data_IF_359327882472
#
_entry.id   IF_359327882472
#
_cell.length_a   1.000
_cell.length_b   1.000
_cell.length_c   1.000
_cell.angle_alpha   90.00
_cell.angle_beta   90.00
_cell.angle_gamma   90.00
#
_symmetry.space_group_name_H-M   'P 1'
#
loop_
_entity.id
_entity.type
_entity.pdbx_description
1 polymer ?
#
# COMPACT_ATOMS: atom_id res chain seq x y z
N UNK A 1 -18.30 -24.72 -27.59
CA UNK A 1 -17.39 -25.05 -26.69
C UNK A 1 -16.26 -23.93 -26.97
N UNK A 2 -16.17 -23.44 -25.87
CA UNK A 2 -15.12 -21.88 -25.82
C UNK A 2 -15.07 -21.69 -24.25
N UNK A 3 -14.28 -22.53 -23.91
CA UNK A 3 -14.32 -22.62 -21.99
C UNK A 3 -12.58 -21.90 -21.69
N UNK A 4 -12.19 -21.56 -22.79
CA UNK A 4 -10.75 -20.53 -21.90
C UNK A 4 -10.41 -19.56 -21.80
N UNK A 5 -11.83 -19.04 -22.06
CA UNK A 5 -11.03 -17.43 -21.51
C UNK A 5 -11.26 -16.90 -20.18
N UNK A 6 -11.16 -17.92 -19.34
CA UNK A 6 -11.62 -17.52 -17.75
C UNK A 6 -10.66 -17.61 -16.89
N UNK A 7 -9.11 -19.07 -17.46
CA UNK A 7 -8.63 -18.76 -16.43
C UNK A 7 -7.17 -17.95 -16.62
N UNK A 8 -7.38 -16.82 -17.53
CA UNK A 8 -6.03 -16.03 -18.01
C UNK A 8 -6.38 -14.75 -16.65
N UNK A 9 -7.58 -14.72 -16.49
CA UNK A 9 -8.22 -13.69 -15.61
C UNK A 9 -7.88 -13.82 -13.44
N UNK A 10 -7.45 -14.94 -13.38
CA UNK A 10 -6.68 -15.48 -12.01
C UNK A 10 -5.48 -14.95 -11.89
N UNK A 11 -4.55 -16.06 -12.50
CA UNK A 11 -3.51 -15.81 -12.45
C UNK A 11 -2.78 -14.54 -12.49
N UNK A 12 -3.33 -13.48 -13.43
CA UNK A 12 -2.98 -12.33 -12.71
C UNK A 12 -3.49 -11.41 -11.88
N UNK A 13 -4.28 -11.66 -11.20
CA UNK A 13 -5.04 -11.36 -9.39
C UNK A 13 -4.45 -11.78 -8.50
N UNK A 14 -3.66 -13.22 -8.80
CA UNK A 14 -3.09 -14.04 -8.01
C UNK A 14 -1.93 -13.22 -7.78
N UNK A 15 -1.43 -13.04 -8.49
CA UNK A 15 0.49 -12.02 -8.52
C UNK A 15 -0.33 -10.95 -8.05
N UNK A 16 -1.21 -10.09 -8.22
CA UNK A 16 -1.28 -9.04 -7.28
C UNK A 16 -1.37 -9.05 -5.89
N UNK A 17 -2.11 -10.12 -5.81
CA UNK A 17 -2.34 -10.24 -4.13
C UNK A 17 -1.25 -10.82 -3.53
N UNK A 18 -0.30 -11.77 -4.09
CA UNK A 18 1.10 -12.21 -3.51
C UNK A 18 1.81 -11.03 -2.95
N UNK A 19 2.12 -10.03 -4.41
CA UNK A 19 2.61 -8.90 -3.92
C UNK A 19 1.88 -8.07 -2.92
N UNK A 20 0.89 -7.29 -2.79
CA UNK A 20 0.35 -6.71 -1.49
C UNK A 20 0.37 -7.10 -0.53
N UNK A 21 0.50 -8.82 -0.27
CA UNK A 21 0.61 -9.24 1.13
C UNK A 21 2.11 -9.01 1.53
N UNK A 22 3.44 -9.42 0.70
CA UNK A 22 4.75 -9.18 0.90
C UNK A 22 4.86 -8.19 1.01
N UNK A 23 4.35 -6.75 0.64
CA UNK A 23 4.72 -5.70 0.71
C UNK A 23 4.29 -5.51 2.46
N UNK A 24 2.58 -5.71 2.54
CA UNK A 24 2.30 -5.45 3.59
C UNK A 24 3.06 -6.09 5.25
N UNK A 25 3.49 -7.68 4.90
CA UNK A 25 4.75 -7.88 5.68
C UNK A 25 6.15 -7.39 6.04
N UNK A 26 6.59 -6.93 5.31
CA UNK A 26 7.52 -5.98 5.38
C UNK A 26 7.80 -4.87 5.97
N UNK A 27 6.27 -4.10 5.48
CA UNK A 27 5.87 -3.15 6.36
C UNK A 27 5.55 -3.04 7.55
N UNK A 28 5.14 -4.16 8.05
CA UNK A 28 4.64 -4.56 8.99
C UNK A 28 5.80 -4.54 10.17
N UNK A 29 7.04 -5.33 9.81
CA UNK A 29 8.36 -6.26 10.08
C UNK A 29 9.05 -4.73 10.04
N UNK A 30 9.25 -3.99 9.56
CA UNK A 30 10.27 -2.81 9.52
C UNK A 30 9.31 -1.84 10.15
N UNK A 31 8.14 -1.19 9.87
CA UNK A 31 7.35 -0.09 10.72
C UNK A 31 6.47 -0.52 11.38
N UNK A 32 6.24 -1.57 12.10
CA UNK A 32 4.65 -2.32 12.85
C UNK A 32 4.57 -1.53 13.99
N UNK A 33 5.50 -0.96 14.32
CA UNK A 33 5.63 -0.10 16.12
C UNK A 33 5.00 1.46 15.83
N UNK A 34 5.20 1.38 14.49
CA UNK A 34 4.90 3.37 14.06
C UNK A 34 4.17 3.16 12.76
N UNK A 35 3.47 2.18 12.81
CA UNK A 35 2.38 2.23 11.59
C UNK A 35 1.51 1.42 12.39
N UNK A 36 -0.11 1.65 12.16
CA UNK A 36 -1.03 0.96 12.48
C UNK A 36 -2.23 1.52 11.72
N UNK A 37 -3.16 -0.01 11.48
CA UNK A 37 -4.28 -0.03 10.44
C UNK A 37 -3.99 0.09 8.87
N UNK A 38 -3.02 -0.75 8.83
CA UNK A 38 -2.15 -0.51 7.57
C UNK A 38 -3.25 -1.51 6.35
N UNK A 39 -3.65 -1.08 5.22
CA UNK A 39 -4.58 -2.07 4.32
C UNK A 39 -3.41 -1.81 2.76
N UNK A 40 -2.86 -2.52 2.31
CA UNK A 40 -2.51 -2.49 0.59
C UNK A 40 -3.22 -3.30 0.09
N UNK A 41 -3.42 -2.57 -1.40
CA UNK A 41 -4.12 -2.83 -2.16
C UNK A 41 -3.35 -2.76 -3.78
N UNK A 42 -3.04 -3.60 -4.56
CA UNK A 42 -2.60 -3.63 -6.21
C UNK A 42 -3.90 -3.54 -6.76
N UNK A 43 -3.96 -2.93 -7.81
CA UNK A 43 -4.76 -3.02 -8.94
C UNK A 43 -4.17 -1.82 -10.37
N UNK A 44 -4.06 -2.98 -11.17
CA UNK A 44 -3.60 -2.58 -12.17
C UNK A 44 -2.66 -1.30 -12.39
N UNK A 45 -1.22 -1.61 -11.83
CA UNK A 45 0.24 -0.94 -11.68
C UNK A 45 -0.03 0.48 -10.47
N UNK A 46 -1.10 0.09 -9.76
CA UNK A 46 -1.84 1.58 -9.41
C UNK A 46 -1.46 0.26 -7.58
N UNK A 47 -0.47 0.74 -6.60
CA UNK A 47 -0.52 0.54 -5.08
C UNK A 47 -1.61 1.57 -4.50
N UNK A 48 -2.30 1.21 -3.88
CA UNK A 48 -3.06 2.19 -2.50
C UNK A 48 -2.59 1.26 -1.57
N UNK A 49 -2.35 2.46 -0.87
CA UNK A 49 -1.61 2.37 0.85
C UNK A 49 -2.53 3.40 1.43
N UNK A 50 -3.20 2.67 2.37
CA UNK A 50 -3.96 3.38 3.51
C UNK A 50 -3.75 3.01 4.95
N UNK A 51 -3.52 4.00 5.84
CA UNK A 51 -3.46 3.99 7.37
C UNK A 51 -2.80 4.69 8.20
N UNK A 52 -2.23 4.84 9.27
CA UNK A 52 -1.92 5.74 10.31
C UNK A 52 -0.35 5.78 10.23
N UNK A 53 0.01 6.72 10.14
CA UNK A 53 1.80 6.71 10.71
C UNK A 53 2.18 7.08 11.56
N UNK A 54 2.69 7.13 12.58
CA UNK A 54 2.99 7.80 13.86
C UNK A 54 3.56 9.52 13.98
N UNK A 55 4.37 9.23 12.70
CA UNK A 55 4.94 10.71 12.03
C UNK A 55 5.11 11.01 10.69
N UNK A 56 5.85 12.10 10.24
CA UNK A 56 5.53 12.49 8.93
C UNK A 56 6.85 11.63 8.33
N UNK A 57 8.01 11.30 9.49
CA UNK A 57 9.07 10.93 8.50
C UNK A 57 9.21 9.36 8.40
N UNK A 58 7.93 8.57 8.91
CA UNK A 58 7.52 7.25 9.22
C UNK A 58 7.57 7.42 7.79
N UNK A 59 6.00 7.77 7.44
CA UNK A 59 5.12 8.15 6.11
C UNK A 59 6.19 7.98 4.86
N UNK A 60 7.29 9.08 5.24
CA UNK A 60 8.70 9.45 4.20
C UNK A 60 9.25 8.18 4.04
N UNK A 61 9.76 7.25 4.92
CA UNK A 61 10.50 6.03 4.68
C UNK A 61 9.48 4.93 4.35
N UNK A 62 8.14 4.94 5.12
CA UNK A 62 7.08 3.63 4.48
C UNK A 62 7.01 4.34 2.49
N UNK A 63 6.61 5.20 2.41
CA UNK A 63 6.85 5.61 0.99
C UNK A 63 8.06 5.21 0.06
N UNK A 64 9.25 5.80 0.60
CA UNK A 64 11.02 5.08 0.06
C UNK A 64 10.77 4.09 0.10
N UNK A 65 10.37 2.97 1.10
CA UNK A 65 10.38 1.36 0.82
C UNK A 65 9.70 0.92 -0.29
N UNK A 66 8.56 1.16 -0.53
CA UNK A 66 7.42 0.96 -1.62
C UNK A 66 8.43 1.36 -3.23
N UNK A 67 8.49 2.45 -3.13
CA UNK A 67 9.24 2.97 -4.31
C UNK A 67 10.25 2.10 -4.92
N UNK A 68 10.85 1.52 -3.71
CA UNK A 68 11.90 0.08 -4.06
C UNK A 68 11.67 -0.96 -4.54
N UNK A 69 10.22 -1.06 -4.44
CA UNK A 69 9.59 -2.55 -4.77
C UNK A 69 9.86 -2.49 -6.52
N UNK A 70 8.97 -1.71 -6.92
CA UNK A 70 9.03 -1.13 -7.95
C UNK A 70 8.70 0.06 -8.73
N UNK A 71 9.10 0.67 -9.68
CA UNK A 71 9.51 2.00 -10.03
C UNK A 71 9.02 2.23 -10.49
N UNK A 72 8.08 1.24 -11.31
CA UNK A 72 6.86 1.76 -12.36
C UNK A 72 5.56 1.36 -11.67
N UNK A 73 5.38 1.39 -10.25
CA UNK A 73 3.96 1.27 -9.84
C UNK A 73 3.39 2.51 -9.59
N UNK A 74 2.27 2.85 -9.48
CA UNK A 74 2.08 4.41 -9.14
C UNK A 74 1.53 4.11 -7.63
N UNK A 75 1.82 4.69 -6.57
CA UNK A 75 1.63 5.21 -5.34
C UNK A 75 0.67 6.09 -4.84
N UNK A 76 -0.61 5.31 -4.33
CA UNK A 76 -1.73 6.32 -3.95
C UNK A 76 -1.84 5.94 -2.54
N UNK A 77 -1.27 7.45 -1.86
CA UNK A 77 -0.86 7.60 -0.23
C UNK A 77 -2.20 8.60 -0.06
N UNK A 78 -3.01 9.03 -0.50
CA UNK A 78 -4.15 9.98 0.07
C UNK A 78 -4.47 9.55 1.40
N UNK A 79 -4.40 8.21 1.53
CA UNK A 79 -5.09 7.94 2.55
C UNK A 79 -4.19 7.36 3.64
N UNK A 80 -2.51 7.24 3.47
CA UNK A 80 -1.76 7.28 4.55
C UNK A 80 -1.78 8.54 5.45
N UNK A 81 -2.20 8.69 6.47
CA UNK A 81 -2.32 9.75 7.73
C UNK A 81 -1.54 10.02 8.44
N UNK A 82 -0.88 10.80 9.08
CA UNK A 82 0.30 11.54 10.07
C UNK A 82 -0.57 12.13 11.15
N UNK A 83 -0.82 12.01 12.18
CA UNK A 83 -0.82 13.02 13.41
C UNK A 83 -0.75 14.64 12.64
N UNK A 84 0.00 14.87 12.64
CA UNK A 84 0.46 16.41 11.77
C UNK A 84 -0.75 16.62 10.97
N UNK A 85 -1.18 15.96 9.65
CA UNK A 85 -2.51 15.95 9.03
C UNK A 85 -3.71 15.68 9.36
N UNK A 86 -3.82 15.00 10.55
CA UNK A 86 -5.67 14.80 11.41
C UNK A 86 -5.27 15.87 12.19
N UNK A 87 -4.79 16.33 12.67
CA UNK A 87 -4.69 17.48 13.43
C UNK A 87 -4.90 19.31 12.63
N UNK A 88 -4.66 19.32 11.27
CA UNK A 88 -5.23 20.05 10.04
C UNK A 88 -7.20 20.34 9.41
N UNK A 89 -7.38 19.25 10.30
CA UNK A 89 -9.18 19.38 9.95
C UNK A 89 -9.73 19.73 11.33
N UNK A 90 -8.76 20.07 11.92
CA UNK A 90 -9.59 20.40 13.74
C UNK A 90 -9.77 21.69 13.70
N UNK A 91 -9.05 22.73 12.65
CA UNK A 91 -9.18 24.18 13.23
C UNK A 91 -10.87 24.42 12.98
N UNK A 92 -11.52 24.73 13.97
CA UNK A 92 -12.71 25.57 13.47
C UNK A 92 -13.10 26.81 12.64
#
# INVERSE_FOLDING_TARGET
MNLFRFFRRTAEQEKETDMAEEIEEILQDEFGDWINDVNISLSENRLLISGFCNSGKTRERVLSTLHGFDPLIEIDDEHLLTPDENFMKISP
#
